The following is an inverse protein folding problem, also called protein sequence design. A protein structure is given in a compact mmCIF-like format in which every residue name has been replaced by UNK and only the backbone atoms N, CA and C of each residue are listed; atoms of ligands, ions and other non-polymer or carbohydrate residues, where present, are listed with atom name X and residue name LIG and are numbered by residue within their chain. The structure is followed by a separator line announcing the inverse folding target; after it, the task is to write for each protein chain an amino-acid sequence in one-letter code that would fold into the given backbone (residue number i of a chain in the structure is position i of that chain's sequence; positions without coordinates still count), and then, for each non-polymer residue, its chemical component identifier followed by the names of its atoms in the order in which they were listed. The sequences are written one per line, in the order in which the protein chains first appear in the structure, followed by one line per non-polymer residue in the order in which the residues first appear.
data_IF_809464823768
#
_entry.id   IF_809464823768
#
_cell.length_a   1.000
_cell.length_b   1.000
_cell.length_c   1.000
_cell.angle_alpha   90.00
_cell.angle_beta   90.00
_cell.angle_gamma   90.00
#
_symmetry.space_group_name_H-M   'P 1'
#
loop_
_entity.id
_entity.type
_entity.pdbx_description
1 polymer ?
2 non-polymer ?
3 water ?
#
# COMPACT_ATOMS: atom_id res chain seq x y z
N UNK A 1 -5.62 7.48 12.44
CA UNK A 1 -5.35 8.15 11.17
C UNK A 1 -3.86 8.39 10.97
N UNK A 2 -3.40 8.31 9.73
CA UNK A 2 -1.99 8.43 9.42
C UNK A 2 -1.83 9.49 8.36
N UNK A 3 -0.87 10.38 8.56
CA UNK A 3 -0.60 11.47 7.63
C UNK A 3 0.84 11.34 7.21
N UNK A 4 1.07 11.17 5.90
CA UNK A 4 2.41 11.01 5.35
C UNK A 4 2.52 11.92 4.14
N UNK A 5 3.31 12.99 4.26
CA UNK A 5 3.41 13.96 3.20
C UNK A 5 2.03 14.46 2.82
N UNK A 6 1.67 14.33 1.55
CA UNK A 6 0.37 14.79 1.07
C UNK A 6 -0.70 13.72 1.18
N UNK A 7 -0.36 12.56 1.72
CA UNK A 7 -1.26 11.42 1.83
C UNK A 7 -1.81 11.34 3.25
N UNK A 8 -3.11 11.10 3.36
CA UNK A 8 -3.75 10.88 4.65
C UNK A 8 -4.60 9.62 4.57
N UNK A 9 -4.46 8.74 5.55
CA UNK A 9 -5.17 7.47 5.59
C UNK A 9 -6.09 7.49 6.80
N UNK A 10 -7.39 7.30 6.58
CA UNK A 10 -8.37 7.39 7.65
C UNK A 10 -8.97 6.00 7.85
N UNK A 11 -8.44 5.21 8.79
CA UNK A 11 -8.88 3.82 8.92
C UNK A 11 -10.35 3.69 9.29
N UNK A 12 -10.82 4.56 10.18
CA UNK A 12 -12.19 4.47 10.67
C UNK A 12 -13.21 4.72 9.57
N UNK A 13 -12.82 5.41 8.51
CA UNK A 13 -13.72 5.70 7.40
C UNK A 13 -13.31 4.99 6.12
N UNK A 14 -12.23 4.21 6.15
CA UNK A 14 -11.75 3.48 4.97
C UNK A 14 -11.53 4.43 3.80
N UNK A 15 -11.01 5.63 4.09
CA UNK A 15 -10.75 6.61 3.06
C UNK A 15 -9.26 6.94 3.06
N UNK A 16 -8.72 7.11 1.86
CA UNK A 16 -7.40 7.68 1.67
C UNK A 16 -7.56 8.97 0.90
N UNK A 17 -6.79 9.98 1.26
CA UNK A 17 -6.87 11.26 0.59
C UNK A 17 -5.48 11.63 0.11
N UNK A 18 -5.43 12.31 -1.03
CA UNK A 18 -4.18 12.83 -1.56
C UNK A 18 -4.44 14.28 -1.94
N UNK A 19 -3.64 15.19 -1.38
CA UNK A 19 -3.90 16.63 -1.48
C UNK A 19 -5.32 16.93 -1.03
N UNK A 20 -5.75 16.23 0.02
CA UNK A 20 -7.04 16.43 0.63
C UNK A 20 -8.21 15.84 -0.11
N UNK A 21 -7.99 15.27 -1.29
CA UNK A 21 -9.05 14.72 -2.11
C UNK A 21 -9.16 13.21 -1.89
N UNK A 22 -10.39 12.75 -1.63
CA UNK A 22 -10.64 11.31 -1.50
C UNK A 22 -10.23 10.56 -2.76
N UNK A 23 -9.43 9.51 -2.58
CA UNK A 23 -9.03 8.63 -3.66
C UNK A 23 -10.04 7.52 -3.85
N UNK A 24 -10.10 7.00 -5.07
CA UNK A 24 -11.01 5.92 -5.43
C UNK A 24 -10.24 4.61 -5.44
N UNK A 25 -10.07 4.03 -4.26
CA UNK A 25 -9.37 2.76 -4.09
C UNK A 25 -10.37 1.63 -3.87
N UNK A 26 -10.05 0.44 -4.39
CA UNK A 26 -10.80 -0.74 -3.98
C UNK A 26 -10.58 -1.00 -2.49
N UNK A 27 -11.43 -1.85 -1.91
CA UNK A 27 -11.20 -2.27 -0.54
C UNK A 27 -9.82 -2.91 -0.39
N UNK A 28 -9.42 -3.72 -1.36
CA UNK A 28 -8.13 -4.39 -1.26
C UNK A 28 -6.98 -3.40 -1.36
N UNK A 29 -7.10 -2.43 -2.27
CA UNK A 29 -6.07 -1.41 -2.39
C UNK A 29 -5.94 -0.60 -1.10
N UNK A 30 -7.07 -0.28 -0.47
CA UNK A 30 -7.00 0.45 0.79
C UNK A 30 -6.35 -0.39 1.88
N UNK A 31 -6.71 -1.68 1.97
CA UNK A 31 -6.16 -2.51 3.03
C UNK A 31 -4.66 -2.69 2.85
N UNK A 32 -4.21 -2.83 1.61
CA UNK A 32 -2.77 -2.88 1.31
C UNK A 32 -2.09 -1.58 1.73
N UNK A 33 -2.66 -0.46 1.31
CA UNK A 33 -2.10 0.84 1.68
C UNK A 33 -2.01 0.99 3.19
N UNK A 34 -3.11 0.70 3.88
CA UNK A 34 -3.15 0.84 5.34
C UNK A 34 -2.20 -0.14 6.02
N UNK A 35 -2.15 -1.39 5.53
CA UNK A 35 -1.24 -2.35 6.15
C UNK A 35 0.19 -1.87 6.05
N UNK A 36 0.57 -1.33 4.88
CA UNK A 36 1.93 -0.83 4.71
C UNK A 36 2.20 0.35 5.62
N UNK A 37 1.28 1.31 5.66
CA UNK A 37 1.44 2.46 6.53
C UNK A 37 1.31 2.12 8.01
N UNK A 38 0.72 0.97 8.36
CA UNK A 38 0.61 0.60 9.77
C UNK A 38 1.91 0.04 10.33
N UNK A 39 2.76 -0.55 9.48
CA UNK A 39 4.08 -0.99 9.93
C UNK A 39 5.10 0.14 9.97
N UNK A 40 4.79 1.30 9.37
CA UNK A 40 5.51 2.56 9.56
C UNK A 40 7.01 2.43 9.25
N UNK A 41 7.29 2.29 7.96
CA UNK A 41 8.66 2.29 7.49
C UNK A 41 9.42 0.99 7.66
N UNK A 42 8.76 -0.06 8.13
CA UNK A 42 9.34 -1.39 8.20
C UNK A 42 9.03 -2.13 6.92
N UNK A 43 9.98 -2.94 6.47
CA UNK A 43 9.78 -3.69 5.24
C UNK A 43 8.86 -4.88 5.51
N UNK A 44 7.90 -5.09 4.61
CA UNK A 44 6.91 -6.16 4.68
C UNK A 44 7.11 -7.07 3.47
N UNK A 45 7.19 -8.38 3.70
CA UNK A 45 7.36 -9.24 2.54
C UNK A 45 6.05 -9.39 1.78
N UNK A 46 6.15 -9.81 0.51
CA UNK A 46 4.95 -10.11 -0.27
C UNK A 46 4.13 -11.21 0.38
N UNK A 47 4.79 -12.27 0.85
CA UNK A 47 4.08 -13.37 1.49
C UNK A 47 3.28 -12.87 2.69
N UNK A 48 3.89 -11.98 3.48
CA UNK A 48 3.21 -11.40 4.63
C UNK A 48 1.99 -10.59 4.21
N UNK A 49 2.14 -9.74 3.18
CA UNK A 49 0.97 -8.99 2.69
C UNK A 49 -0.12 -9.92 2.15
N UNK A 50 0.26 -11.04 1.52
CA UNK A 50 -0.76 -11.98 1.05
C UNK A 50 -1.55 -12.56 2.21
N UNK A 51 -0.84 -13.04 3.24
CA UNK A 51 -1.49 -13.71 4.36
C UNK A 51 -2.43 -12.77 5.11
N UNK A 52 -2.12 -11.48 5.16
CA UNK A 52 -2.94 -10.58 5.96
C UNK A 52 -4.00 -9.87 5.15
N UNK A 53 -3.67 -9.45 3.93
CA UNK A 53 -4.58 -8.63 3.13
C UNK A 53 -5.49 -9.49 2.25
N UNK A 54 -4.96 -10.56 1.66
CA UNK A 54 -5.72 -11.48 0.81
C UNK A 54 -6.18 -12.73 1.55
N UNK A 55 -5.27 -13.43 2.20
CA UNK A 55 -5.62 -14.56 3.04
C UNK A 55 -5.15 -15.90 2.49
N UNK A 56 -5.76 -16.96 3.03
CA UNK A 56 -5.28 -18.32 2.78
C UNK A 56 -5.43 -18.71 1.32
N UNK A 57 -6.54 -18.33 0.69
CA UNK A 57 -6.78 -18.69 -0.71
C UNK A 57 -5.88 -17.92 -1.65
N UNK A 58 -4.71 -17.50 -1.16
CA UNK A 58 -3.77 -16.73 -1.96
C UNK A 58 -2.32 -17.07 -1.60
N UNK A 59 -2.06 -18.29 -1.11
CA UNK A 59 -0.80 -18.56 -0.42
C UNK A 59 0.42 -18.38 -1.32
N UNK A 60 0.41 -18.98 -2.51
CA UNK A 60 1.61 -19.00 -3.32
C UNK A 60 1.85 -17.78 -4.18
N UNK A 61 0.78 -17.07 -4.57
CA UNK A 61 0.82 -16.15 -5.70
C UNK A 61 1.20 -14.74 -5.25
N UNK A 62 2.49 -14.56 -4.98
CA UNK A 62 3.04 -13.26 -4.64
C UNK A 62 2.88 -12.23 -5.76
N UNK A 63 2.67 -12.65 -7.01
CA UNK A 63 2.58 -11.67 -8.10
C UNK A 63 1.37 -10.76 -7.95
N UNK A 64 0.34 -11.23 -7.26
CA UNK A 64 -0.83 -10.40 -6.97
C UNK A 64 -0.43 -9.15 -6.19
N UNK A 65 0.56 -9.27 -5.32
CA UNK A 65 0.97 -8.14 -4.51
C UNK A 65 1.65 -7.09 -5.38
N UNK A 66 2.55 -7.53 -6.26
CA UNK A 66 3.23 -6.61 -7.17
C UNK A 66 2.24 -5.91 -8.10
N UNK A 67 1.28 -6.66 -8.64
CA UNK A 67 0.26 -6.09 -9.52
C UNK A 67 -0.56 -5.05 -8.77
N UNK A 68 -0.93 -5.34 -7.51
CA UNK A 68 -1.74 -4.39 -6.74
C UNK A 68 -0.92 -3.18 -6.31
N UNK A 69 0.36 -3.37 -5.98
CA UNK A 69 1.21 -2.22 -5.65
C UNK A 69 1.30 -1.28 -6.85
N UNK A 70 1.46 -1.84 -8.05
CA UNK A 70 1.56 -0.99 -9.23
C UNK A 70 0.29 -0.18 -9.42
N UNK A 71 -0.87 -0.83 -9.27
CA UNK A 71 -2.15 -0.13 -9.39
C UNK A 71 -2.29 0.93 -8.30
N UNK A 72 -1.93 0.59 -7.07
CA UNK A 72 -1.94 1.57 -5.97
C UNK A 72 -0.99 2.73 -6.25
N UNK A 73 0.20 2.44 -6.77
CA UNK A 73 1.13 3.50 -7.10
C UNK A 73 0.56 4.44 -8.16
N UNK A 74 -0.13 3.89 -9.16
CA UNK A 74 -0.71 4.76 -10.18
C UNK A 74 -1.75 5.70 -9.58
N UNK A 75 -2.42 5.27 -8.51
CA UNK A 75 -3.45 6.08 -7.87
C UNK A 75 -2.91 7.06 -6.84
N UNK A 76 -1.80 6.78 -6.15
CA UNK A 76 -1.37 7.66 -5.07
C UNK A 76 -0.05 8.39 -5.33
N UNK A 77 0.78 7.94 -6.27
CA UNK A 77 2.09 8.56 -6.45
C UNK A 77 2.01 9.73 -7.42
N UNK A 78 2.76 10.80 -7.09
CA UNK A 78 2.92 11.90 -8.03
C UNK A 78 3.61 11.44 -9.31
N UNK A 79 4.58 10.53 -9.19
CA UNK A 79 5.30 9.96 -10.32
C UNK A 79 5.36 8.45 -10.09
N UNK A 80 4.41 7.70 -10.64
CA UNK A 80 4.35 6.26 -10.36
C UNK A 80 5.62 5.49 -10.71
N UNK A 81 6.39 5.94 -11.71
CA UNK A 81 7.60 5.22 -12.08
C UNK A 81 8.76 5.54 -11.16
N UNK A 82 8.63 6.57 -10.33
CA UNK A 82 9.64 6.95 -9.35
C UNK A 82 8.93 7.17 -8.02
N UNK A 83 8.44 6.11 -7.40
CA UNK A 83 7.54 6.27 -6.26
C UNK A 83 8.24 6.86 -5.05
N UNK A 84 7.47 7.58 -4.23
CA UNK A 84 7.96 8.15 -2.98
C UNK A 84 7.21 7.68 -1.74
N UNK A 85 5.98 7.20 -1.88
CA UNK A 85 5.20 6.74 -0.73
C UNK A 85 5.37 5.24 -0.51
N UNK A 86 5.07 4.44 -1.52
CA UNK A 86 5.21 2.99 -1.43
C UNK A 86 6.52 2.63 -2.10
N UNK A 87 7.45 2.11 -1.30
CA UNK A 87 8.83 1.92 -1.71
C UNK A 87 9.17 0.44 -1.79
N UNK A 88 10.05 0.10 -2.73
CA UNK A 88 10.47 -1.27 -2.92
C UNK A 88 11.79 -1.52 -2.20
N UNK A 89 11.85 -2.61 -1.44
CA UNK A 89 13.13 -3.12 -0.94
C UNK A 89 13.50 -4.34 -1.78
N UNK A 90 14.51 -4.17 -2.63
CA UNK A 90 14.87 -5.15 -3.65
C UNK A 90 14.95 -6.56 -3.08
N UNK A 91 14.17 -7.46 -3.65
CA UNK A 91 14.22 -8.85 -3.27
C UNK A 91 13.68 -9.20 -1.91
N UNK A 92 12.99 -8.29 -1.21
CA UNK A 92 12.42 -8.69 0.07
C UNK A 92 10.96 -8.26 0.17
N UNK A 93 10.63 -7.06 -0.33
CA UNK A 93 9.26 -6.59 -0.24
C UNK A 93 9.05 -5.10 -0.41
N UNK A 94 8.08 -4.55 0.33
CA UNK A 94 7.68 -3.16 0.19
C UNK A 94 7.62 -2.48 1.55
N UNK A 95 7.68 -1.15 1.54
CA UNK A 95 7.49 -0.41 2.78
C UNK A 95 6.96 0.99 2.49
N UNK A 96 6.39 1.61 3.52
CA UNK A 96 5.93 2.98 3.42
C UNK A 96 7.04 3.93 3.88
N UNK A 97 7.20 5.03 3.16
CA UNK A 97 8.20 6.02 3.50
C UNK A 97 7.98 6.56 4.91
N UNK A 98 9.08 6.94 5.55
CA UNK A 98 9.04 7.48 6.91
C UNK A 98 8.52 8.91 6.95
X LIG B 1 1.41 -6.99 8.97
#
# INVERSE_FOLDING_TARGET
PIQIGDLEIVPDAYVAKKYGEELDLTHREFELLYHLASHTGQVITREHLLETVWGYDYFGDVRTVDVTVRRLREKIEDTPSRPEYILTRRGVGYYMRN
ZN ZN
#
